data_IF_867436937408
#
_entry.id   IF_867436937408
#
_cell.length_a   1.000
_cell.length_b   1.000
_cell.length_c   1.000
_cell.angle_alpha   90.00
_cell.angle_beta   90.00
_cell.angle_gamma   90.00
#
_symmetry.space_group_name_H-M   'P 1'
#
loop_
_entity.id
_entity.type
_entity.pdbx_description
1 polymer ?
#
# COMPACT_ATOMS: atom_id res chain seq x y z
N UNK A 1 -0.20 31.26 8.35
CA UNK A 1 0.00 29.81 9.12
C UNK A 1 0.48 28.45 8.47
N UNK A 2 1.68 28.19 8.35
CA UNK A 2 1.89 27.07 7.34
C UNK A 2 1.98 25.96 8.21
N UNK A 3 0.91 24.97 8.86
CA UNK A 3 1.41 23.64 9.65
C UNK A 3 1.86 22.75 9.11
N UNK A 4 3.39 22.24 9.03
CA UNK A 4 4.11 21.52 8.89
C UNK A 4 2.55 20.06 8.83
N UNK A 5 2.27 19.75 7.63
CA UNK A 5 1.74 18.64 7.16
C UNK A 5 3.09 17.30 7.31
N UNK A 6 2.81 17.05 8.73
CA UNK A 6 3.39 15.50 8.97
C UNK A 6 2.97 14.81 8.23
N UNK A 7 3.90 13.94 6.99
CA UNK A 7 3.18 12.91 5.91
C UNK A 7 2.22 11.56 6.89
N UNK A 8 1.10 11.82 6.79
CA UNK A 8 0.78 10.45 7.59
C UNK A 8 1.27 8.96 7.14
N UNK A 9 1.45 8.06 8.66
CA UNK A 9 2.92 7.34 7.89
C UNK A 9 1.94 6.10 7.27
N UNK A 10 0.96 6.42 7.18
CA UNK A 10 0.22 5.30 5.96
C UNK A 10 -0.94 6.19 4.84
N UNK A 11 -0.81 5.48 3.99
CA UNK A 11 -1.63 6.22 2.74
C UNK A 11 -3.06 5.72 3.24
N UNK A 12 -3.68 7.11 2.62
CA UNK A 12 -4.74 7.25 2.77
C UNK A 12 -5.91 5.83 2.63
N UNK A 13 -5.11 5.30 1.18
CA UNK A 13 -6.04 4.17 1.18
C UNK A 13 -6.21 3.02 2.19
N UNK A 14 -4.81 3.08 2.60
CA UNK A 14 -4.22 1.91 3.39
C UNK A 14 -5.03 2.19 4.70
N UNK A 15 -5.69 3.12 5.16
CA UNK A 15 -6.21 3.75 6.34
C UNK A 15 -7.74 3.43 6.06
N UNK A 16 -8.46 3.68 5.14
CA UNK A 16 -9.68 3.37 4.81
C UNK A 16 -9.67 1.55 4.49
N UNK A 17 -8.67 1.05 4.13
CA UNK A 17 -9.24 -0.68 4.17
C UNK A 17 -9.01 -1.06 5.17
N UNK A 18 -7.88 -0.95 6.55
CA UNK A 18 -7.46 -1.18 7.92
C UNK A 18 -9.08 -0.91 8.79
N UNK A 19 -9.76 0.27 8.18
CA UNK A 19 -11.00 0.54 9.06
C UNK A 19 -11.88 -0.24 8.62
N UNK A 20 -12.04 -0.85 7.28
CA UNK A 20 -12.86 -1.42 6.82
C UNK A 20 -12.85 -2.53 7.12
N UNK A 21 -11.84 -3.07 7.40
CA UNK A 21 -11.84 -4.64 8.21
C UNK A 21 -12.04 -4.70 9.43
N UNK A 22 -12.15 -3.48 10.30
CA UNK A 22 -11.98 -3.15 11.58
C UNK A 22 -13.59 -3.60 11.76
N UNK A 23 -14.38 -2.79 10.90
CA UNK A 23 -16.07 -2.81 10.59
C UNK A 23 -16.34 -3.90 10.35
N UNK A 24 -15.78 -4.98 9.40
CA UNK A 24 -16.32 -6.29 9.18
C UNK A 24 -15.73 -7.17 10.49
N UNK A 25 -14.63 -7.08 10.94
CA UNK A 25 -14.88 -8.14 11.83
C UNK A 25 -15.96 -7.08 13.29
N UNK A 26 -16.17 -6.36 13.33
CA UNK A 26 -17.35 -5.78 14.70
C UNK A 26 -19.11 -5.86 13.69
N UNK A 27 -18.99 -6.90 12.49
CA UNK A 27 -19.92 -6.77 12.05
C UNK A 27 -21.08 -5.61 11.50
N UNK A 28 -19.91 -4.40 11.28
CA UNK A 28 -20.66 -3.60 10.63
C UNK A 28 -20.14 -3.21 9.07
N UNK A 29 -20.75 -4.85 8.62
CA UNK A 29 -20.53 -4.97 6.92
C UNK A 29 -20.94 -3.90 6.18
N UNK A 30 -22.03 -3.18 6.09
CA UNK A 30 -22.36 -1.99 5.39
C UNK A 30 -21.79 -0.73 5.18
N UNK A 31 -20.90 -0.70 6.63
CA UNK A 31 -19.64 0.56 6.73
C UNK A 31 -18.89 0.35 5.79
N UNK A 32 -18.67 -1.37 6.25
CA UNK A 32 -16.50 -1.70 5.91
C UNK A 32 -17.39 -1.41 4.32
N UNK A 33 -18.41 -2.25 3.62
CA UNK A 33 -18.29 -1.83 2.00
C UNK A 33 -18.02 -0.31 1.52
N UNK A 34 -18.59 0.59 2.56
CA UNK A 34 -18.46 2.07 2.24
C UNK A 34 -16.69 2.47 1.87
N UNK A 35 -16.56 2.03 3.27
CA UNK A 35 -14.76 2.28 3.26
C UNK A 35 -13.95 1.50 2.46
N UNK A 36 -14.59 0.59 2.17
CA UNK A 36 -13.60 -0.20 1.10
C UNK A 36 -13.95 0.26 -0.69
N UNK A 37 -15.10 0.69 -0.63
CA UNK A 37 -14.97 1.60 -2.08
C UNK A 37 -14.20 2.50 -1.63
N UNK A 38 -13.99 3.42 -1.10
CA UNK A 38 -13.99 4.87 -1.14
C UNK A 38 -12.32 4.71 -1.25
N UNK A 39 -11.91 3.49 0.15
CA UNK A 39 -10.08 3.61 -0.38
C UNK A 39 -9.66 2.72 -1.57
N UNK A 40 -10.49 1.92 -2.35
CA UNK A 40 -10.23 1.37 -3.80
C UNK A 40 -10.13 2.88 -4.50
N UNK A 41 -11.34 3.92 -4.80
CA UNK A 41 -11.17 5.44 -5.23
C UNK A 41 -9.84 6.01 -4.45
N UNK A 42 -9.88 6.18 -3.42
CA UNK A 42 -8.44 6.96 -2.86
C UNK A 42 -7.51 6.27 -3.33
N UNK A 43 -7.15 5.20 -3.58
CA UNK A 43 -6.37 4.47 -4.18
C UNK A 43 -6.04 5.23 -5.60
N UNK A 44 -7.23 4.35 -6.79
CA UNK A 44 -6.56 4.66 -7.83
C UNK A 44 -6.33 6.56 -8.14
N UNK A 45 -6.94 7.58 -7.29
CA UNK A 45 -7.00 8.73 -7.60
C UNK A 45 -5.64 9.44 -7.13
N UNK A 46 -5.39 9.19 -5.75
CA UNK A 46 -3.96 10.14 -5.73
C UNK A 46 -2.77 8.96 -5.28
N UNK A 47 -3.15 7.88 -4.21
CA UNK A 47 -2.15 7.26 -3.89
C UNK A 47 -1.63 6.32 -4.83
N UNK A 48 -2.25 5.57 -6.33
CA UNK A 48 -1.26 5.14 -7.31
C UNK A 48 0.03 6.76 -7.73
N UNK A 49 -0.53 7.47 -7.98
CA UNK A 49 0.25 8.18 -8.44
C UNK A 49 1.49 8.93 -7.25
N UNK A 50 1.54 8.86 -6.04
CA UNK A 50 1.88 9.11 -5.05
C UNK A 50 3.40 8.08 -4.58
N UNK A 51 2.54 6.91 -4.74
CA UNK A 51 3.09 5.83 -4.28
C UNK A 51 4.55 5.03 -5.63
N UNK A 52 3.85 5.56 -6.51
CA UNK A 52 5.08 5.10 -7.62
C UNK A 52 6.61 5.59 -7.85
N UNK A 53 6.70 6.50 -6.36
CA UNK A 53 8.10 7.41 -5.80
C UNK A 53 7.83 6.81 -4.53
N UNK A 54 7.09 6.30 -3.92
CA UNK A 54 7.75 5.65 -2.24
C UNK A 54 7.90 4.18 -2.52
N UNK A 55 8.52 3.43 -1.32
CA UNK A 55 8.69 2.14 -1.28
C UNK A 55 7.57 1.51 -0.30
N UNK A 56 6.50 2.19 -0.24
CA UNK A 56 5.39 1.88 0.56
C UNK A 56 4.06 1.84 -0.23
N UNK A 57 4.27 1.14 -1.66
CA UNK A 57 3.04 0.24 -2.54
C UNK A 57 2.91 -0.70 -2.45
N UNK A 58 3.59 -1.28 -1.64
CA UNK A 58 3.22 -3.12 -1.02
C UNK A 58 2.32 -2.95 -0.16
N UNK A 59 1.89 -2.16 0.60
CA UNK A 59 0.96 -2.33 1.69
C UNK A 59 -0.55 -2.21 1.84
N UNK A 60 -1.09 -1.11 0.87
CA UNK A 60 -1.77 -0.79 -0.06
C UNK A 60 -2.69 -1.81 -0.29
N UNK A 61 -2.30 -2.79 -1.31
CA UNK A 61 -3.05 -4.10 -2.23
C UNK A 61 -3.22 -5.67 -1.77
N UNK A 62 -2.30 -5.45 -0.03
CA UNK A 62 -2.05 -6.52 1.02
C UNK A 62 -3.01 -6.17 1.83
N UNK A 63 -3.46 -5.35 2.05
CA UNK A 63 -4.84 -4.89 2.91
C UNK A 63 -6.18 -4.70 2.28
N UNK A 64 -6.18 -4.52 0.87
CA UNK A 64 -7.56 -4.25 -0.32
C UNK A 64 -7.94 -6.23 -0.16
N UNK A 65 -6.59 -7.24 -0.56
CA UNK A 65 -6.68 -8.41 -0.56
C UNK A 65 -7.35 -8.95 1.04
N UNK A 66 -6.82 -8.78 1.86
CA UNK A 66 -7.42 -8.99 3.25
C UNK A 66 -8.48 -8.44 3.60
N UNK A 67 -9.27 -7.04 3.44
CA UNK A 67 -10.25 -6.49 3.76
C UNK A 67 -11.20 -7.38 3.27
N UNK A 68 -11.10 -7.60 1.82
CA UNK A 68 -12.26 -8.21 0.92
C UNK A 68 -12.82 -9.53 1.36
N UNK A 69 -12.34 -10.78 1.93
CA UNK A 69 -12.89 -11.87 2.31
C UNK A 69 -13.63 -11.64 3.18
N UNK A 70 -13.00 -10.62 4.64
CA UNK A 70 -13.62 -10.96 5.79
C UNK A 70 -14.66 -9.89 5.51
N UNK A 71 -14.73 -8.71 4.82
CA UNK A 71 -16.20 -7.93 4.05
C UNK A 71 -17.21 -9.22 3.52
N UNK A 72 -16.85 -9.64 2.67
CA UNK A 72 -18.25 -10.60 1.51
C UNK A 72 -18.22 -12.07 2.03
N UNK A 73 -17.30 -12.71 3.36
CA UNK A 73 -17.41 -13.81 4.40
C UNK A 73 -17.45 -15.05 3.27
N UNK A 74 -18.76 -15.54 3.13
CA UNK A 74 -19.06 -16.94 2.74
C UNK A 74 -19.28 -16.37 1.38
N UNK A 75 -19.84 -15.25 0.80
CA UNK A 75 -20.14 -14.93 -0.72
C UNK A 75 -18.66 -13.88 -1.35
N UNK A 76 -17.52 -14.41 -0.53
CA UNK A 76 -16.46 -13.76 -1.51
C UNK A 76 -16.09 -14.57 -2.63
N UNK A 77 -16.43 -14.22 -3.74
CA UNK A 77 -15.72 -14.26 -5.15
C UNK A 77 -14.55 -14.83 -5.11
N UNK A 78 -13.78 -16.12 -5.49
CA UNK A 78 -13.18 -16.26 -5.63
C UNK A 78 -12.29 -15.80 -7.10
N UNK A 79 -12.67 -15.08 -7.78
CA UNK A 79 -11.91 -14.33 -8.81
C UNK A 79 -11.46 -12.98 -8.46
N UNK A 80 -12.27 -12.27 -7.56
CA UNK A 80 -12.13 -11.20 -7.09
C UNK A 80 -10.95 -11.36 -5.99
N UNK A 81 -11.23 -12.10 -4.87
CA UNK A 81 -9.79 -12.30 -3.87
C UNK A 81 -8.60 -13.20 -4.90
N UNK A 82 -8.46 -13.62 -6.03
CA UNK A 82 -7.38 -14.14 -6.79
C UNK A 82 -7.15 -12.82 -7.29
N UNK A 83 -8.18 -12.32 -7.99
CA UNK A 83 -7.10 -10.19 -8.26
C UNK A 83 -6.56 -10.17 -7.75
N UNK A 84 -7.49 -9.52 -6.56
CA UNK A 84 -6.40 -8.70 -5.78
C UNK A 84 -5.59 -9.55 -5.08
N UNK A 85 -5.05 -10.96 -5.07
CA UNK A 85 -3.61 -11.62 -4.42
C UNK A 85 -3.01 -11.24 -5.62
N UNK A 86 -3.04 -11.48 -7.30
CA UNK A 86 -2.26 -11.54 -8.05
C UNK A 86 -1.85 -9.86 -7.74
N UNK A 87 -2.82 -8.81 -7.78
CA UNK A 87 -2.00 -7.49 -7.54
C UNK A 87 -1.33 -6.89 -6.55
N UNK A 88 -1.23 -7.63 -5.55
CA UNK A 88 -0.51 -7.55 -4.15
C UNK A 88 0.53 -8.58 -4.38
N UNK A 89 0.86 -9.17 -5.56
CA UNK A 89 1.90 -9.97 -5.42
C UNK A 89 2.98 -9.08 -6.74
N UNK A 90 2.24 -8.43 -7.70
CA UNK A 90 2.80 -8.01 -8.62
C UNK A 90 3.12 -6.57 -7.84
N UNK A 91 2.56 -5.49 -7.01
CA UNK A 91 3.09 -4.64 -6.69
C UNK A 91 4.29 -5.39 -5.74
N UNK A 92 4.12 -5.96 -4.47
CA UNK A 92 5.27 -6.96 -4.24
C UNK A 92 6.39 -7.10 -5.34
N UNK A 93 6.08 -7.85 -5.98
CA UNK A 93 7.48 -7.53 -6.97
C UNK A 93 8.29 -6.51 -7.57
N UNK A 94 7.52 -5.66 -7.94
CA UNK A 94 8.08 -4.23 -8.10
C UNK A 94 8.71 -3.59 -7.47
N UNK A 95 8.36 -3.70 -5.97
CA UNK A 95 8.74 -2.77 -4.83
C UNK A 95 9.94 -3.68 -4.12
N UNK A 96 10.10 -5.02 -4.34
CA UNK A 96 11.26 -5.81 -3.65
C UNK A 96 12.56 -5.93 -4.98
N UNK A 97 11.75 -5.68 -6.31
CA UNK A 97 12.88 -5.59 -7.25
C UNK A 97 13.76 -3.87 -7.03
N UNK A 98 13.01 -3.04 -6.82
CA UNK A 98 13.47 -1.28 -6.76
C UNK A 98 14.20 -1.49 -5.51
N UNK A 99 14.11 -1.83 -4.66
CA UNK A 99 14.67 -2.31 -2.96
C UNK A 99 16.27 -2.83 -3.42
N UNK A 100 16.41 -4.08 -4.29
CA UNK A 100 17.37 -4.94 -4.64
C UNK A 100 18.45 -3.91 -5.49
N UNK A 101 17.68 -3.33 -6.69
CA UNK A 101 18.61 -2.04 -7.68
C UNK A 101 18.95 -1.18 -6.60
N UNK A 102 18.12 -0.59 -5.63
CA UNK A 102 18.90 0.59 -4.71
C UNK A 102 19.86 0.26 -3.65
N UNK A 103 20.06 -1.35 -3.22
CA UNK A 103 21.24 -1.64 -2.52
C UNK A 103 21.93 -2.05 -3.15
N UNK A 104 22.22 -2.60 -4.78
CA UNK A 104 23.10 -3.00 -5.48
C UNK A 104 23.51 -1.38 -6.23
N UNK A 105 22.79 -0.38 -6.27
CA UNK A 105 22.77 0.93 -6.92
C UNK A 105 24.15 1.42 -5.27
N UNK A 106 23.68 1.39 -4.14
CA UNK A 106 24.44 1.92 -3.16
C UNK A 106 25.29 1.14 -3.12
N UNK A 107 25.57 -0.42 -2.39
CA UNK A 107 27.28 -1.47 -2.81
C UNK A 107 28.00 -0.79 -3.74
N UNK A 108 27.75 -0.58 -4.75
CA UNK A 108 28.80 -0.56 -6.20
C UNK A 108 28.71 1.45 -6.37
N UNK A 109 28.32 1.88 -5.54
CA UNK A 109 28.69 3.75 -5.63
C UNK A 109 29.79 3.75 -4.31
N UNK A 110 31.09 4.23 -5.47
CA UNK A 110 32.12 4.27 -4.49
C UNK A 110 32.47 5.46 -3.51
N UNK A 111 32.84 5.07 -2.32
CA UNK A 111 33.05 6.11 -1.50
C UNK A 111 33.24 7.48 -2.25
N UNK A 112 32.31 8.83 -2.67
CA UNK A 112 32.61 9.78 -2.68
C UNK A 112 33.35 10.36 -1.58
N UNK A 113 34.05 10.27 -0.85
CA UNK A 113 35.36 10.42 0.27
C UNK A 113 36.60 10.94 0.45
N UNK A 114 37.59 10.05 -0.50
CA UNK A 114 38.63 10.13 -0.26
C UNK A 114 38.91 12.25 -0.74
N UNK A 115 38.41 12.79 0.10
CA UNK A 115 38.91 13.91 -0.34
C UNK A 115 38.69 14.76 0.96
N UNK A 116 39.59 14.93 1.89
CA UNK A 116 40.07 16.21 2.92
C UNK A 116 40.76 15.35 4.28
N UNK A 117 41.99 15.03 4.47
CA UNK A 117 42.84 16.53 4.33
C UNK A 117 44.26 15.83 4.17
N UNK A 118 45.34 16.76 3.40
CA UNK A 118 46.70 16.71 3.33
C UNK A 118 47.04 17.86 4.05
#
# INVERSE_FOLDING_TARGET
MHLPRRPLPLPASALAWLAALALAIFHYRSAGWLLFAAGAAVWMRHDARRLLSSDRYGLAPALALLAYPVLAGAQASGAITFALALHALVVLLIVTSRRLSHDIAQAFSPEKGISRSI
#
